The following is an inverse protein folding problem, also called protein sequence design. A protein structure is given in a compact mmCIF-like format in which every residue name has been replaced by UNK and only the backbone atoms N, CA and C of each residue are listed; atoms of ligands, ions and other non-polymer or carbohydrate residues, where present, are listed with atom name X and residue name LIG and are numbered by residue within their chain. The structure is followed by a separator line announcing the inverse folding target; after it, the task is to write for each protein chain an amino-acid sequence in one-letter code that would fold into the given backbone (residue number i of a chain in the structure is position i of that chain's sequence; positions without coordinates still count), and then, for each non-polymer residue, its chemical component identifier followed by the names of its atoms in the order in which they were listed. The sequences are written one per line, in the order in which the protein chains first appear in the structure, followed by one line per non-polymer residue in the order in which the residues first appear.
data_IF_624736057987
#
_entry.id   IF_624736057987
#
_cell.length_a   1.000
_cell.length_b   1.000
_cell.length_c   1.000
_cell.angle_alpha   90.00
_cell.angle_beta   90.00
_cell.angle_gamma   90.00
#
_symmetry.space_group_name_H-M   'P 1'
#
loop_
_entity.id
_entity.type
_entity.pdbx_description
1 polymer ?
#
# COMPACT_ATOMS: atom_id res chain seq x y z
N UNK A 1 23.77 42.04 4.77
CA UNK A 1 24.34 41.69 5.98
C UNK A 1 24.42 39.94 5.63
N UNK A 2 25.56 39.52 5.77
CA UNK A 2 25.45 38.08 5.46
C UNK A 2 26.24 37.69 6.81
N UNK A 3 25.08 37.13 7.85
CA UNK A 3 25.67 36.54 9.20
C UNK A 3 25.71 35.77 8.46
N UNK A 4 27.24 35.26 8.66
CA UNK A 4 27.31 33.72 8.68
C UNK A 4 27.41 32.92 9.94
N UNK A 5 25.96 32.66 9.74
CA UNK A 5 25.42 31.52 10.99
C UNK A 5 26.93 30.51 11.37
N UNK A 6 27.93 30.81 12.39
CA UNK A 6 28.61 29.40 12.61
C UNK A 6 27.80 28.05 12.71
N UNK A 7 28.73 27.34 12.20
CA UNK A 7 27.94 26.18 12.04
C UNK A 7 28.92 24.93 13.28
N UNK A 8 27.41 24.77 13.73
CA UNK A 8 27.62 24.15 15.12
C UNK A 8 27.90 22.33 14.63
N UNK A 9 29.30 22.00 14.89
CA UNK A 9 29.69 20.93 14.64
C UNK A 9 28.96 19.39 15.69
N UNK A 10 28.52 20.11 16.36
CA UNK A 10 27.54 18.60 17.05
C UNK A 10 26.39 18.61 16.63
N UNK A 11 25.65 19.37 15.77
CA UNK A 11 24.21 19.40 14.99
C UNK A 11 24.56 19.29 13.60
N UNK A 12 25.86 18.86 13.05
CA UNK A 12 26.28 18.97 11.69
C UNK A 12 26.86 17.73 11.85
N UNK A 13 27.12 16.41 12.78
CA UNK A 13 27.97 15.23 13.27
C UNK A 13 26.69 14.21 13.16
N UNK A 14 24.96 15.14 14.20
CA UNK A 14 24.55 14.39 14.04
C UNK A 14 23.41 13.86 13.36
N UNK A 15 23.15 15.37 12.11
CA UNK A 15 22.60 15.01 11.25
C UNK A 15 23.30 14.30 9.70
N UNK A 16 24.76 14.37 9.88
CA UNK A 16 25.88 13.27 9.39
C UNK A 16 25.55 12.23 9.56
N UNK A 17 24.88 11.72 10.64
CA UNK A 17 25.32 10.40 11.15
C UNK A 17 23.86 10.00 10.41
N UNK A 18 22.52 10.67 10.91
CA UNK A 18 21.35 10.51 10.01
C UNK A 18 21.20 10.16 8.65
N UNK A 19 21.44 11.33 7.90
CA UNK A 19 21.84 10.90 6.56
C UNK A 19 22.49 9.35 6.14
N UNK A 20 23.58 9.44 7.48
CA UNK A 20 24.42 8.07 6.61
C UNK A 20 23.61 7.06 6.96
N UNK A 21 23.08 6.66 7.97
CA UNK A 21 22.10 5.57 8.55
C UNK A 21 20.69 5.17 7.20
N UNK A 22 20.39 6.74 6.20
CA UNK A 22 19.15 6.69 5.88
C UNK A 22 19.91 6.26 4.23
N UNK A 23 21.39 6.22 4.01
CA UNK A 23 21.91 5.82 2.89
C UNK A 23 22.05 4.17 2.78
N UNK A 24 22.40 3.75 4.51
CA UNK A 24 22.86 2.18 4.38
C UNK A 24 21.96 1.81 4.62
N UNK A 25 20.15 2.22 5.07
CA UNK A 25 19.04 1.98 4.75
C UNK A 25 18.60 1.76 3.73
N UNK A 26 18.91 2.59 2.59
CA UNK A 26 18.53 2.56 1.19
C UNK A 26 19.14 1.06 0.85
N UNK A 27 20.07 0.68 0.80
CA UNK A 27 21.05 -0.20 0.53
C UNK A 27 20.39 -1.54 1.21
N UNK A 28 19.82 -1.42 2.61
CA UNK A 28 19.03 -2.57 3.10
C UNK A 28 17.72 -2.96 2.45
N UNK A 29 17.42 -1.72 2.26
CA UNK A 29 16.04 -1.78 1.15
C UNK A 29 16.23 -2.94 0.30
N UNK A 30 17.32 -2.41 -0.62
CA UNK A 30 17.42 -3.28 -2.09
C UNK A 30 18.08 -4.94 -1.59
N UNK A 31 18.87 -4.94 -0.11
CA UNK A 31 19.15 -6.49 0.00
C UNK A 31 17.62 -7.01 0.32
N UNK A 32 17.38 -6.55 0.90
CA UNK A 32 15.66 -6.76 1.44
C UNK A 32 14.75 -7.84 0.08
N UNK A 33 14.93 -6.43 -0.78
CA UNK A 33 13.91 -6.63 -2.11
C UNK A 33 14.86 -7.96 -2.66
N UNK A 34 16.13 -8.18 -2.90
CA UNK A 34 16.59 -9.12 -3.62
C UNK A 34 16.51 -10.52 -2.97
N UNK A 35 16.35 -10.80 -1.71
CA UNK A 35 16.00 -11.62 -0.51
C UNK A 35 14.86 -12.26 -0.90
N UNK A 36 13.49 -11.35 -0.65
CA UNK A 36 12.36 -11.92 -1.30
C UNK A 36 12.18 -12.65 -2.61
N UNK A 37 12.72 -11.74 -3.80
CA UNK A 37 12.87 -11.69 -5.25
C UNK A 37 13.35 -13.29 -5.65
N UNK A 38 14.61 -13.38 -4.76
CA UNK A 38 15.01 -15.03 -4.57
C UNK A 38 15.12 -15.71 -4.58
N UNK A 39 13.87 -15.60 -3.12
CA UNK A 39 13.18 -16.66 -2.10
C UNK A 39 14.31 -17.13 -1.25
N UNK A 40 15.51 -16.57 -0.73
CA UNK A 40 16.62 -16.18 0.44
C UNK A 40 15.85 -16.47 1.90
N UNK A 41 14.88 -15.96 1.98
CA UNK A 41 14.37 -15.60 3.35
C UNK A 41 13.33 -16.67 3.21
N UNK A 42 12.12 -17.04 2.48
CA UNK A 42 11.93 -17.76 2.55
C UNK A 42 12.63 -19.64 2.71
N UNK A 43 13.54 -19.77 2.07
CA UNK A 43 14.60 -20.77 2.02
C UNK A 43 15.09 -20.85 3.09
N UNK A 44 15.52 -19.64 4.47
CA UNK A 44 16.14 -19.54 5.21
C UNK A 44 15.17 -19.92 6.68
N UNK A 45 13.71 -19.77 6.23
CA UNK A 45 12.56 -19.62 7.52
C UNK A 45 12.11 -21.49 7.56
N UNK A 46 12.58 -21.91 6.65
CA UNK A 46 12.70 -23.52 6.17
C UNK A 46 13.66 -24.08 6.87
N UNK A 47 14.51 -23.83 6.25
CA UNK A 47 15.94 -24.94 6.85
C UNK A 47 16.12 -24.59 8.31
N UNK A 48 16.19 -23.29 8.64
CA UNK A 48 16.34 -22.86 10.07
C UNK A 48 18.14 -22.75 9.46
N UNK A 49 19.01 -22.65 11.16
CA UNK A 49 19.96 -22.41 11.08
C UNK A 49 20.77 -23.35 9.88
N UNK A 50 21.65 -22.69 8.97
CA UNK A 50 22.16 -23.43 8.15
C UNK A 50 23.29 -22.71 7.29
N UNK A 51 24.27 -23.02 6.77
CA UNK A 51 25.47 -22.79 5.92
C UNK A 51 25.46 -21.43 4.73
N UNK A 52 25.89 -21.11 4.67
CA UNK A 52 25.86 -20.20 3.27
C UNK A 52 25.46 -21.15 1.79
N UNK A 53 26.25 -22.60 1.96
CA UNK A 53 26.17 -23.84 0.63
C UNK A 53 24.77 -23.84 0.78
N UNK A 54 24.24 -24.37 1.79
CA UNK A 54 23.01 -25.13 2.18
C UNK A 54 21.63 -24.07 1.67
N UNK A 55 22.17 -22.46 2.09
CA UNK A 55 20.95 -21.40 1.79
C UNK A 55 20.94 -21.43 0.25
N UNK A 56 22.39 -21.27 -0.04
CA UNK A 56 22.16 -20.83 -2.03
C UNK A 56 21.81 -22.24 -2.50
N UNK A 57 21.78 -23.80 -2.24
CA UNK A 57 21.65 -24.40 -3.01
C UNK A 57 19.49 -24.58 -2.48
N UNK A 58 19.40 -24.02 -1.74
CA UNK A 58 17.97 -24.33 -1.29
C UNK A 58 17.18 -22.82 -2.13
N UNK A 59 17.69 -21.81 -2.19
CA UNK A 59 17.24 -20.56 -2.87
C UNK A 59 17.53 -20.32 -4.42
N UNK A 60 18.58 -21.90 -4.66
CA UNK A 60 19.22 -21.46 -5.88
C UNK A 60 19.81 -20.24 -6.62
N UNK A 61 20.66 -19.72 -5.43
CA UNK A 61 21.36 -18.51 -5.39
C UNK A 61 22.73 -19.07 -5.42
N UNK A 62 24.53 -17.88 -6.19
CA UNK A 62 25.26 -18.06 -6.44
C UNK A 62 25.67 -17.69 -4.57
N UNK A 63 26.59 -18.88 -3.99
CA UNK A 63 27.35 -18.87 -3.15
C UNK A 63 28.07 -17.13 -2.39
N UNK A 64 28.58 -16.85 -3.18
CA UNK A 64 29.84 -15.53 -3.50
C UNK A 64 29.12 -14.53 -3.23
N UNK A 65 27.82 -14.05 -3.87
CA UNK A 65 26.71 -12.98 -3.63
C UNK A 65 26.38 -13.15 -2.39
N UNK A 66 25.60 -14.18 -1.83
CA UNK A 66 24.70 -15.02 -1.01
C UNK A 66 25.74 -14.19 0.22
N UNK A 67 26.88 -14.57 0.48
CA UNK A 67 27.67 -14.60 1.43
C UNK A 67 27.41 -13.11 1.61
N UNK A 68 27.87 -12.04 0.72
CA UNK A 68 28.20 -10.63 1.07
C UNK A 68 26.29 -10.15 1.56
N UNK A 69 25.44 -10.59 0.65
CA UNK A 69 23.65 -10.43 1.44
C UNK A 69 23.74 -10.77 3.03
N UNK A 70 23.79 -12.15 3.28
CA UNK A 70 23.71 -12.54 4.64
C UNK A 70 24.84 -11.48 5.50
N UNK A 71 25.88 -11.12 4.88
CA UNK A 71 27.07 -10.53 5.60
C UNK A 71 26.21 -8.76 5.94
N UNK A 72 25.65 -8.32 5.52
CA UNK A 72 24.80 -6.79 4.82
C UNK A 72 24.00 -7.32 5.89
N UNK A 73 23.02 -8.54 5.84
CA UNK A 73 21.23 -8.22 6.14
C UNK A 73 22.12 -8.75 8.09
N UNK A 74 22.89 -8.95 8.36
CA UNK A 74 23.03 -9.45 9.58
C UNK A 74 23.54 -8.36 10.51
N UNK A 75 24.52 -7.38 9.31
CA UNK A 75 25.01 -6.14 9.88
C UNK A 75 23.56 -5.31 10.37
N UNK A 76 22.60 -5.43 10.10
CA UNK A 76 21.63 -5.01 10.25
C UNK A 76 20.21 -5.49 11.11
N UNK A 77 20.72 -6.67 11.43
CA UNK A 77 20.06 -7.13 12.42
C UNK A 77 18.76 -7.80 11.77
N UNK A 78 18.44 -8.01 10.46
CA UNK A 78 17.27 -8.54 9.81
C UNK A 78 17.90 -10.18 9.93
N UNK A 79 19.24 -10.69 9.76
CA UNK A 79 19.84 -12.28 9.63
C UNK A 79 20.30 -12.54 10.92
N UNK A 80 20.26 -13.60 11.60
CA UNK A 80 21.36 -13.64 12.78
C UNK A 80 22.09 -14.58 12.32
N UNK A 81 23.50 -14.36 12.71
CA UNK A 81 24.61 -14.81 12.47
C UNK A 81 25.06 -15.92 13.44
N UNK A 82 25.57 -17.05 13.49
CA UNK A 82 25.79 -17.81 14.75
C UNK A 82 27.10 -18.81 14.44
N UNK A 83 28.32 -17.58 15.02
CA UNK A 83 29.73 -17.81 14.94
C UNK A 83 30.66 -18.77 15.10
N UNK A 84 29.97 -19.74 15.95
CA UNK A 84 30.61 -21.08 16.68
C UNK A 84 29.98 -22.47 15.87
N UNK A 85 29.16 -21.75 14.49
CA UNK A 85 28.92 -22.88 13.30
C UNK A 85 29.06 -22.60 12.54
N UNK A 86 29.54 -21.19 12.23
CA UNK A 86 29.43 -20.70 10.99
C UNK A 86 27.94 -20.28 10.37
N UNK A 87 26.64 -20.47 11.14
CA UNK A 87 25.93 -20.32 10.20
C UNK A 87 24.70 -19.16 10.35
N UNK A 88 23.27 -19.10 9.61
CA UNK A 88 22.96 -18.04 9.26
C UNK A 88 21.38 -18.76 10.08
N UNK A 89 20.32 -17.74 10.12
CA UNK A 89 19.05 -18.04 10.42
C UNK A 89 18.66 -17.20 10.74
N UNK A 90 17.10 -16.96 10.45
CA UNK A 90 16.00 -16.24 10.79
C UNK A 90 15.28 -16.56 12.05
N UNK A 91 15.25 -15.43 13.11
CA UNK A 91 14.09 -15.68 14.34
C UNK A 91 13.03 -15.66 14.07
N UNK A 92 12.16 -16.44 14.72
CA UNK A 92 10.24 -15.76 14.72
C UNK A 92 10.33 -14.68 14.32
N UNK A 93 10.35 -13.50 14.57
CA UNK A 93 10.43 -12.24 14.46
C UNK A 93 10.44 -11.68 12.74
N UNK A 94 12.26 -12.40 12.74
CA UNK A 94 12.64 -11.64 10.97
C UNK A 94 12.06 -12.64 10.19
N UNK A 95 11.24 -13.91 10.56
CA UNK A 95 10.77 -14.53 9.82
C UNK A 95 9.31 -14.04 9.31
N UNK A 96 8.92 -13.54 9.88
CA UNK A 96 7.46 -13.37 10.25
C UNK A 96 7.26 -11.72 9.69
N UNK A 97 8.81 -10.92 9.61
CA UNK A 97 8.91 -9.54 8.93
C UNK A 97 9.22 -9.80 7.55
N UNK A 98 9.82 -10.77 6.90
CA UNK A 98 10.69 -10.82 5.82
C UNK A 98 10.84 -12.26 4.61
N UNK A 99 9.75 -13.49 5.99
CA UNK A 99 9.84 -14.58 4.86
C UNK A 99 8.21 -14.70 5.12
N UNK A 100 7.31 -14.78 5.66
CA UNK A 100 6.05 -15.03 5.94
C UNK A 100 5.17 -13.82 5.08
N UNK A 101 4.69 -14.18 4.37
CA UNK A 101 3.87 -12.91 3.31
C UNK A 101 2.42 -12.69 3.60
N UNK A 102 1.68 -13.84 4.50
CA UNK A 102 0.56 -13.29 4.81
C UNK A 102 0.44 -13.32 6.55
N UNK A 103 1.63 -12.54 7.19
CA UNK A 103 1.96 -12.04 8.47
C UNK A 103 1.28 -10.63 8.48
N UNK A 104 0.66 -10.51 9.39
CA UNK A 104 0.15 -8.64 9.21
C UNK A 104 1.41 -7.48 8.91
N UNK A 105 2.64 -8.20 9.78
CA UNK A 105 3.71 -7.50 9.94
C UNK A 105 4.84 -8.28 8.96
N UNK A 106 4.76 -8.76 7.60
CA UNK A 106 5.12 -8.57 6.60
C UNK A 106 5.06 -7.21 5.47
N UNK A 107 6.94 -6.84 5.20
CA UNK A 107 7.39 -5.53 5.01
C UNK A 107 7.41 -5.73 3.27
N UNK A 108 7.55 -6.98 2.93
CA UNK A 108 8.32 -7.20 1.60
C UNK A 108 7.29 -6.32 0.23
N UNK A 109 5.78 -6.10 0.63
CA UNK A 109 4.89 -5.02 -0.29
C UNK A 109 5.62 -3.77 -0.14
N UNK A 110 5.55 -3.48 1.17
CA UNK A 110 6.26 -1.55 0.88
C UNK A 110 7.70 -1.85 0.39
N UNK A 111 8.77 -3.10 0.57
CA UNK A 111 10.04 -2.59 0.27
C UNK A 111 10.06 -2.98 -1.46
N UNK A 112 9.14 -3.88 -2.13
CA UNK A 112 8.75 -3.97 -3.60
C UNK A 112 8.22 -2.24 -3.83
N UNK A 113 7.18 -1.91 -3.35
CA UNK A 113 6.62 -0.49 -3.72
C UNK A 113 8.43 0.82 -3.27
N UNK A 114 8.46 0.49 -2.62
CA UNK A 114 10.07 1.61 -2.44
C UNK A 114 11.16 1.46 -3.85
N UNK A 115 11.54 0.11 -4.19
CA UNK A 115 11.71 0.04 -4.96
C UNK A 115 11.89 0.60 -6.61
N UNK A 116 10.36 0.25 -6.71
CA UNK A 116 9.85 0.61 -7.37
C UNK A 116 9.73 2.17 -7.70
N UNK A 117 9.82 3.04 -6.90
CA UNK A 117 9.94 4.10 -6.97
C UNK A 117 11.81 5.25 -7.61
N UNK A 118 13.16 4.19 -7.37
CA UNK A 118 13.72 4.28 -7.43
C UNK A 118 14.10 4.07 -9.42
N UNK A 119 13.61 3.11 -9.66
CA UNK A 119 13.70 2.84 -11.34
C UNK A 119 13.22 3.59 -12.10
N UNK A 120 12.76 4.28 -11.76
CA UNK A 120 12.06 5.73 -12.34
C UNK A 120 11.91 6.87 -11.79
N UNK A 121 13.50 7.32 -11.89
CA UNK A 121 14.28 8.33 -10.89
C UNK A 121 14.16 9.51 -12.10
N UNK A 122 14.39 9.18 -13.27
CA UNK A 122 14.59 10.43 -14.07
C UNK A 122 12.82 11.11 -14.05
N UNK A 123 11.80 10.65 -14.45
CA UNK A 123 10.37 10.56 -14.52
C UNK A 123 10.02 11.19 -13.34
N UNK A 124 10.46 10.89 -12.32
CA UNK A 124 10.34 11.94 -10.91
C UNK A 124 10.87 13.24 -10.86
N UNK A 125 12.12 12.99 -11.46
CA UNK A 125 12.73 14.62 -11.73
C UNK A 125 12.03 15.47 -12.25
N UNK A 126 11.63 14.82 -13.20
CA UNK A 126 10.97 15.45 -14.26
C UNK A 126 9.19 16.29 -13.67
N UNK A 127 8.69 15.20 -13.21
CA UNK A 127 7.37 15.67 -12.56
C UNK A 127 7.15 16.70 -10.99
N UNK A 128 8.44 16.87 -10.51
CA UNK A 128 8.55 17.26 -9.19
C UNK A 128 9.17 18.74 -9.81
N UNK A 129 9.90 18.91 -11.14
CA UNK A 129 10.35 20.03 -11.54
C UNK A 129 9.66 21.03 -12.22
N UNK A 130 8.41 19.95 -12.86
CA UNK A 130 7.28 20.84 -13.83
C UNK A 130 5.78 21.18 -13.14
N UNK A 131 5.87 20.05 -12.51
CA UNK A 131 4.15 19.75 -11.27
C UNK A 131 3.30 19.09 -12.30
N UNK A 132 3.62 18.72 -13.95
CA UNK A 132 2.87 17.52 -14.42
C UNK A 132 2.17 16.79 -13.65
N UNK A 133 1.40 16.07 -13.82
CA UNK A 133 1.07 14.78 -13.26
C UNK A 133 1.81 13.55 -13.85
N UNK A 134 1.31 12.52 -13.11
CA UNK A 134 2.03 11.11 -13.64
C UNK A 134 0.94 10.09 -13.25
N UNK A 135 0.57 9.70 -14.53
CA UNK A 135 -0.66 8.74 -14.68
C UNK A 135 -0.27 7.69 -13.68
N UNK A 136 -1.17 6.78 -13.28
CA UNK A 136 -0.64 5.46 -12.31
C UNK A 136 0.19 4.37 -13.07
N UNK A 137 -0.56 4.44 -14.11
CA UNK A 137 -0.23 3.21 -15.29
C UNK A 137 1.33 3.44 -15.85
N UNK A 138 2.03 4.72 -15.60
CA UNK A 138 2.96 5.05 -16.19
C UNK A 138 4.36 4.39 -14.73
N UNK A 139 3.26 4.54 -13.56
CA UNK A 139 4.41 3.27 -13.02
C UNK A 139 5.18 1.74 -13.37
N UNK A 140 6.49 2.05 -12.19
CA UNK A 140 6.68 0.14 -12.58
C UNK A 140 5.77 -0.50 -12.03
N UNK A 141 6.26 -1.68 -12.50
CA UNK A 141 5.36 -2.87 -11.95
C UNK A 141 5.47 -3.11 -10.35
N UNK A 142 6.52 -3.02 -10.06
CA UNK A 142 6.66 -2.95 -8.36
C UNK A 142 5.93 -1.85 -7.61
N UNK A 143 5.61 -1.07 -8.29
CA UNK A 143 4.76 -0.14 -7.80
C UNK A 143 3.19 -0.98 -7.31
N UNK A 144 2.44 -1.41 -8.51
CA UNK A 144 1.15 -2.37 -7.97
C UNK A 144 1.30 -3.23 -8.12
N UNK A 145 2.19 -4.19 -7.64
CA UNK A 145 2.52 -5.44 -6.81
C UNK A 145 2.72 -5.48 -5.59
N UNK A 146 3.72 -4.00 -5.50
CA UNK A 146 4.29 -3.66 -3.70
C UNK A 146 3.25 -3.20 -2.90
N UNK A 147 2.26 -2.31 -3.90
CA UNK A 147 1.12 -1.77 -3.28
C UNK A 147 -0.14 -2.68 -2.80
N UNK A 148 -0.29 -3.54 -3.60
CA UNK A 148 -1.42 -4.71 -3.11
C UNK A 148 -0.85 -5.12 -1.92
N UNK A 149 0.52 -5.75 -2.07
CA UNK A 149 1.00 -6.63 -0.98
C UNK A 149 1.32 -6.42 0.17
N UNK A 150 1.69 -4.75 -0.04
CA UNK A 150 1.47 -3.99 1.59
C UNK A 150 0.24 -3.88 2.47
N UNK A 151 -1.04 -3.48 1.68
CA UNK A 151 -2.31 -3.58 2.15
C UNK A 151 -3.17 -4.92 2.49
N UNK A 152 -2.84 -6.13 1.67
CA UNK A 152 -3.43 -7.69 1.80
C UNK A 152 -3.27 -7.45 3.05
N UNK A 153 -2.42 -8.21 3.84
CA UNK A 153 -2.33 -8.07 5.48
C UNK A 153 -3.35 -7.39 6.03
N UNK A 154 -3.56 -5.97 6.08
CA UNK A 154 -4.62 -4.85 6.53
C UNK A 154 -5.91 -5.65 6.04
N UNK A 155 -5.88 -5.81 4.99
CA UNK A 155 -7.47 -6.51 4.66
C UNK A 155 -7.88 -7.62 4.81
N UNK A 156 -6.98 -8.19 4.99
CA UNK A 156 -7.19 -10.00 5.29
C UNK A 156 -7.54 -9.98 6.92
N UNK A 157 -6.77 -8.69 7.84
CA UNK A 157 -6.72 -8.93 9.40
C UNK A 157 -8.11 -7.80 9.46
N UNK A 158 -8.63 -7.20 9.22
CA UNK A 158 -9.23 -5.94 9.70
C UNK A 158 -10.32 -5.98 8.47
N UNK A 159 -10.69 -5.52 7.63
CA UNK A 159 -11.92 -5.91 6.60
C UNK A 159 -13.27 -6.30 7.14
N UNK A 160 -13.31 -7.55 7.32
CA UNK A 160 -14.26 -8.46 8.11
C UNK A 160 -14.79 -8.66 8.86
N UNK A 161 -13.43 -8.49 9.70
CA UNK A 161 -13.59 -8.56 11.35
C UNK A 161 -13.88 -7.06 12.43
N UNK A 162 -13.30 -6.26 11.54
CA UNK A 162 -13.59 -4.64 12.30
C UNK A 162 -13.82 -3.50 11.12
N UNK A 163 -13.98 -3.78 9.84
CA UNK A 163 -14.33 -2.43 9.32
C UNK A 163 -15.66 -2.70 8.89
N UNK A 164 -16.32 -3.44 8.32
CA UNK A 164 -17.60 -3.55 7.67
C UNK A 164 -18.35 -3.93 9.03
N UNK A 165 -18.16 -4.39 10.12
CA UNK A 165 -18.57 -4.13 11.69
C UNK A 165 -18.96 -3.13 11.74
N UNK A 166 -18.08 -2.41 11.93
CA UNK A 166 -18.45 -0.71 12.45
C UNK A 166 -19.84 -0.10 11.78
N UNK A 167 -19.81 -0.65 10.50
CA UNK A 167 -21.19 0.22 10.24
C UNK A 167 -22.21 -0.16 10.66
N UNK A 168 -23.22 0.34 10.93
CA UNK A 168 -24.24 -0.19 11.41
C UNK A 168 -25.26 -0.50 10.41
N UNK A 169 -25.60 -2.35 10.53
CA UNK A 169 -26.29 -2.79 9.83
C UNK A 169 -25.63 -3.30 8.33
N UNK A 170 -24.75 -3.06 7.87
CA UNK A 170 -24.06 -3.20 6.83
C UNK A 170 -23.82 -4.82 6.73
N UNK A 171 -22.76 -5.42 7.46
CA UNK A 171 -22.71 -6.69 7.95
C UNK A 171 -23.67 -7.38 7.81
N UNK A 172 -25.34 -6.99 7.92
CA UNK A 172 -26.71 -7.82 8.09
C UNK A 172 -27.24 -7.64 6.60
N UNK A 173 -27.03 -6.83 5.85
CA UNK A 173 -27.21 -6.71 4.68
C UNK A 173 -26.74 -7.65 3.75
N UNK A 174 -24.75 -7.89 3.78
CA UNK A 174 -23.90 -8.68 3.09
C UNK A 174 -24.43 -10.22 3.53
N UNK A 175 -24.71 -10.15 4.93
CA UNK A 175 -25.03 -11.57 4.64
C UNK A 175 -26.06 -12.25 4.02
N UNK A 176 -27.38 -11.47 3.97
CA UNK A 176 -28.83 -11.29 3.56
C UNK A 176 -28.82 -11.17 1.93
N UNK A 177 -27.56 -11.16 1.00
CA UNK A 177 -27.35 -10.53 -0.04
C UNK A 177 -27.59 -9.28 -0.39
N UNK A 178 -26.67 -8.45 -0.64
CA UNK A 178 -26.51 -6.55 -0.97
C UNK A 178 -26.06 -7.09 -2.05
N UNK A 179 -26.19 -5.56 -2.71
CA UNK A 179 -24.55 -5.31 -3.78
C UNK A 179 -23.87 -4.15 -3.49
N UNK A 180 -22.26 -4.77 -4.03
CA UNK A 180 -21.11 -3.87 -3.37
C UNK A 180 -20.46 -3.08 -4.57
N UNK A 181 -20.53 -1.76 -4.26
CA UNK A 181 -19.22 -1.59 -5.44
C UNK A 181 -17.53 -1.28 -4.38
N UNK A 182 -17.00 -1.84 -5.01
CA UNK A 182 -15.32 -1.62 -4.83
C UNK A 182 -14.59 -1.11 -5.62
N UNK A 183 -14.32 0.14 -5.49
CA UNK A 183 -14.05 1.31 -6.72
C UNK A 183 -12.36 1.37 -6.51
N UNK A 184 -11.55 1.27 -7.39
CA UNK A 184 -9.76 1.23 -7.19
C UNK A 184 -9.71 0.37 -6.43
N UNK A 185 -10.64 -0.97 -7.26
CA UNK A 185 -10.10 -2.35 -6.30
C UNK A 185 -8.88 -2.86 -6.56
N UNK A 186 -8.00 -2.48 -7.71
CA UNK A 186 -6.56 -2.81 -8.47
C UNK A 186 -6.23 -4.36 -8.64
N UNK A 187 -6.04 -5.01 -8.11
CA UNK A 187 -5.79 -6.51 -8.16
C UNK A 187 -6.53 -7.47 -7.54
N UNK A 188 -7.64 -6.77 -6.52
CA UNK A 188 -9.13 -7.36 -6.21
C UNK A 188 -8.81 -7.76 -5.08
N UNK A 189 -8.22 -7.74 -4.04
CA UNK A 189 -7.75 -8.44 -2.53
C UNK A 189 -9.13 -7.88 -1.85
N UNK A 190 -9.53 -7.11 -1.64
CA UNK A 190 -11.06 -6.46 -1.07
C UNK A 190 -11.87 -7.17 -1.50
N UNK A 191 -12.15 -7.25 -2.97
CA UNK A 191 -13.13 -7.64 -3.36
C UNK A 191 -13.35 -8.96 -3.44
N UNK A 192 -12.51 -9.84 -3.67
CA UNK A 192 -12.38 -11.52 -3.17
C UNK A 192 -12.83 -11.97 -1.97
N UNK A 193 -12.31 -10.95 -0.56
CA UNK A 193 -12.72 -11.05 0.62
C UNK A 193 -14.07 -10.81 0.61
N UNK A 194 -14.48 -10.05 0.11
CA UNK A 194 -16.09 -9.76 0.75
C UNK A 194 -16.91 -10.92 -0.21
N UNK A 195 -16.23 -10.89 -0.83
CA UNK A 195 -17.23 -12.28 -2.06
C UNK A 195 -17.37 -13.46 -1.66
N UNK A 196 -16.04 -13.62 -0.94
CA UNK A 196 -15.73 -15.48 0.08
C UNK A 196 -16.68 -15.61 1.01
N UNK A 197 -16.57 -14.09 2.01
CA UNK A 197 -17.10 -14.08 3.14
C UNK A 197 -18.94 -13.78 2.94
N UNK A 198 -19.40 -13.63 1.83
CA UNK A 198 -20.82 -13.12 1.64
C UNK A 198 -21.29 -13.25 0.49
N UNK A 199 -21.34 -14.74 0.01
CA UNK A 199 -21.38 -15.38 -1.02
C UNK A 199 -23.02 -15.09 -1.16
N UNK A 200 -24.12 -14.86 -0.81
CA UNK A 200 -25.21 -14.38 -0.73
C UNK A 200 -25.16 -12.81 -1.27
N UNK A 201 -23.92 -12.11 -1.43
CA UNK A 201 -24.35 -10.81 -2.38
C UNK A 201 -23.49 -10.62 -3.50
N UNK A 202 -23.59 -9.54 -4.54
CA UNK A 202 -23.18 -9.31 -5.61
C UNK A 202 -22.17 -8.47 -5.01
N UNK A 203 -20.69 -8.42 -5.47
CA UNK A 203 -19.77 -7.52 -5.93
C UNK A 203 -19.09 -7.42 -6.96
N UNK A 204 -19.38 -6.02 -7.89
CA UNK A 204 -18.73 -5.19 -8.99
C UNK A 204 -17.48 -4.10 -8.27
N UNK A 205 -16.33 -4.85 -8.96
CA UNK A 205 -14.80 -4.25 -8.84
C UNK A 205 -14.55 -3.59 -9.65
N UNK A 206 -14.36 -2.06 -9.49
CA UNK A 206 -13.80 -0.96 -10.58
C UNK A 206 -12.35 -0.63 -10.38
N UNK A 207 -11.75 -0.76 -11.75
CA UNK A 207 -10.39 0.52 -11.83
C UNK A 207 -10.44 0.55 -12.87
N UNK A 208 -9.39 1.90 -13.25
CA UNK A 208 -9.16 1.98 -14.63
C UNK A 208 -8.05 1.96 -14.99
N UNK A 209 -7.35 0.81 -14.24
CA UNK A 209 -5.88 0.03 -15.02
C UNK A 209 -6.50 -0.95 -15.59
N UNK A 210 -7.01 -1.15 -16.86
CA UNK A 210 -6.88 -2.43 -17.36
C UNK A 210 -5.99 -3.72 -17.16
N UNK A 211 -4.88 -3.70 -16.85
CA UNK A 211 -3.53 -5.03 -16.79
C UNK A 211 -3.77 -5.21 -15.44
N UNK A 212 -4.75 -4.29 -14.18
CA UNK A 212 -4.80 -4.89 -12.82
C UNK A 212 -6.43 -5.56 -12.93
N UNK A 213 -7.44 -5.38 -13.12
CA UNK A 213 -8.57 -5.66 -13.84
C UNK A 213 -7.96 -7.12 -14.63
N UNK A 214 -7.43 -7.25 -15.20
CA UNK A 214 -6.72 -8.79 -16.20
C UNK A 214 -6.39 -9.50 -15.08
N UNK A 215 -5.67 -9.44 -14.27
CA UNK A 215 -4.78 -9.95 -13.65
C UNK A 215 -6.09 -10.44 -11.70
N UNK A 216 -6.98 -9.57 -11.75
CA UNK A 216 -7.49 -9.57 -10.55
C UNK A 216 -9.02 -10.69 -11.71
N UNK A 217 -9.08 -10.31 -12.25
CA UNK A 217 -10.48 -11.61 -13.00
C UNK A 217 -9.60 -12.82 -13.02
N UNK A 218 -8.31 -13.37 -13.23
CA UNK A 218 -7.60 -14.50 -13.25
C UNK A 218 -7.53 -15.21 -12.14
N UNK A 219 -7.30 -14.05 -10.88
CA UNK A 219 -7.42 -14.53 -9.38
C UNK A 219 -8.67 -15.23 -8.98
N UNK A 220 -9.51 -14.30 -9.07
CA UNK A 220 -11.05 -14.66 -8.96
C UNK A 220 -11.20 -16.12 -9.50
N UNK A 221 -11.09 -16.05 -10.89
CA UNK A 221 -11.23 -17.75 -11.50
C UNK A 221 -10.73 -18.46 -11.15
N UNK A 222 -9.24 -18.56 -10.66
CA UNK A 222 -8.27 -19.60 -9.93
C UNK A 222 -9.33 -19.45 -8.44
N UNK A 223 -10.30 -18.89 -7.85
CA UNK A 223 -10.78 -19.13 -6.76
C UNK A 223 -12.64 -19.86 -6.80
N UNK A 224 -12.87 -19.70 -7.92
CA UNK A 224 -14.19 -19.74 -8.05
C UNK A 224 -15.10 -18.90 -7.88
N UNK A 225 -14.84 -17.95 -7.37
CA UNK A 225 -15.79 -16.20 -6.97
C UNK A 225 -17.06 -16.34 -8.35
N UNK A 226 -18.00 -16.59 -8.09
CA UNK A 226 -19.27 -16.76 -9.42
C UNK A 226 -20.01 -15.45 -9.04
N UNK A 227 -20.05 -14.73 -7.77
CA UNK A 227 -20.59 -13.24 -7.17
C UNK A 227 -19.64 -12.37 -7.08
N UNK A 228 -18.84 -11.98 -8.04
CA UNK A 228 -17.53 -11.18 -8.23
C UNK A 228 -17.27 -10.97 -9.79
N UNK A 229 -17.75 -9.85 -10.21
CA UNK A 229 -17.74 -8.83 -11.89
C UNK A 229 -16.50 -7.67 -11.21
N UNK A 230 -15.90 -7.78 -12.58
CA UNK A 230 -14.51 -6.89 -12.43
C UNK A 230 -14.76 -5.94 -13.84
N UNK A 231 -14.66 -4.47 -13.40
CA UNK A 231 -14.94 -3.43 -14.57
C UNK A 231 -13.92 -3.01 -14.60
N UNK A 232 -13.60 -2.34 -15.76
CA UNK A 232 -12.65 -1.20 -16.14
C UNK A 232 -13.34 -0.13 -16.50
N UNK A 233 -13.12 0.61 -15.51
CA UNK A 233 -13.97 2.06 -15.42
C UNK A 233 -13.26 3.08 -14.86
N UNK A 234 -13.63 4.32 -14.81
CA UNK A 234 -13.20 5.89 -14.36
C UNK A 234 -14.50 5.59 -12.73
N UNK A 235 -13.65 5.77 -12.00
CA UNK A 235 -14.47 5.37 -10.92
C UNK A 235 -15.41 6.22 -10.91
N UNK A 236 -15.68 8.07 -11.76
CA UNK A 236 -16.80 8.65 -11.49
C UNK A 236 -17.90 8.22 -12.45
N UNK A 237 -17.55 6.81 -13.02
CA UNK A 237 -18.47 6.67 -14.39
C UNK A 237 -19.07 4.93 -14.02
N UNK A 238 -19.37 5.00 -12.59
CA UNK A 238 -19.80 3.56 -12.08
C UNK A 238 -21.12 3.46 -12.27
N UNK A 239 -21.90 2.29 -12.66
CA UNK A 239 -23.48 2.03 -13.44
C UNK A 239 -24.00 2.89 -11.50
N UNK A 240 -25.28 3.14 -12.07
CA UNK A 240 -26.23 2.85 -10.56
C UNK A 240 -26.80 1.82 -10.69
N UNK A 241 -26.55 0.55 -9.71
CA UNK A 241 -27.32 -0.54 -9.62
C UNK A 241 -27.40 -0.19 -8.01
N UNK A 242 -28.10 0.91 -7.49
CA UNK A 242 -28.63 0.81 -6.08
C UNK A 242 -27.30 0.61 -5.48
N UNK A 243 -26.43 0.58 -5.06
CA UNK A 243 -25.69 -0.05 -4.21
C UNK A 243 -26.01 -0.02 -2.44
N UNK A 244 -25.96 -1.33 -1.63
CA UNK A 244 -26.40 -1.28 -0.31
C UNK A 244 -24.84 -0.51 0.48
N UNK A 245 -23.56 -0.92 -0.41
CA UNK A 245 -22.16 -0.65 0.20
C UNK A 245 -21.25 -0.26 -0.65
N UNK A 246 -21.34 1.19 -0.86
CA UNK A 246 -19.25 1.47 -2.32
C UNK A 246 -18.26 1.65 -0.57
N UNK A 247 -17.63 1.27 -1.47
CA UNK A 247 -16.12 0.95 -1.11
C UNK A 247 -14.76 1.72 -2.05
N UNK A 248 -14.04 2.28 -1.11
CA UNK A 248 -12.52 3.01 -1.62
C UNK A 248 -11.76 2.53 -0.27
N UNK A 249 -10.71 1.65 -0.94
CA UNK A 249 -9.65 1.21 -0.19
C UNK A 249 -8.21 1.71 -0.81
N UNK A 250 -7.47 2.97 -0.13
CA UNK A 250 -6.00 3.94 -0.16
C UNK A 250 -6.13 4.28 -1.30
N UNK A 251 -7.39 4.97 -2.24
CA UNK A 251 -7.22 5.08 -3.61
C UNK A 251 -8.25 6.72 -3.76
N UNK A 252 -8.80 7.32 -2.90
CA UNK A 252 -9.61 8.08 -3.11
C UNK A 252 -8.80 9.93 -3.01
N UNK A 253 -7.71 9.30 -2.08
CA UNK A 253 -6.61 10.30 -2.37
C UNK A 253 -5.73 11.02 -3.78
N UNK A 254 -6.03 9.63 -4.30
CA UNK A 254 -5.43 9.46 -5.53
C UNK A 254 -6.11 10.03 -6.88
N UNK A 255 -7.39 10.60 -6.22
CA UNK A 255 -7.92 10.84 -7.27
C UNK A 255 -7.84 12.30 -7.85
N UNK A 256 -8.09 12.71 -8.96
CA UNK A 256 -8.12 14.52 -9.25
C UNK A 256 -9.30 14.91 -9.18
N UNK A 257 -10.54 14.45 -8.68
CA UNK A 257 -11.65 15.12 -8.45
C UNK A 257 -12.30 14.18 -7.39
N UNK A 258 -11.72 13.74 -5.57
CA UNK A 258 -12.20 13.42 -5.24
C UNK A 258 -13.90 13.58 -4.76
N UNK A 259 -14.35 15.08 -4.43
CA UNK A 259 -15.65 15.44 -4.16
C UNK A 259 -16.10 15.20 -5.47
N UNK A 260 -16.25 15.16 -6.84
CA UNK A 260 -16.85 14.93 -7.91
C UNK A 260 -17.27 13.38 -7.76
N UNK A 261 -16.34 11.99 -7.80
CA UNK A 261 -16.09 11.36 -7.42
C UNK A 261 -17.12 10.57 -6.17
N UNK A 262 -17.06 11.25 -5.18
CA UNK A 262 -18.13 10.87 -4.22
C UNK A 262 -19.43 11.27 -4.12
N UNK A 263 -19.44 12.21 -5.15
CA UNK A 263 -21.03 12.64 -5.53
C UNK A 263 -21.33 12.02 -6.71
N UNK A 264 -20.35 11.35 -7.46
CA UNK A 264 -21.20 10.12 -8.40
C UNK A 264 -20.98 8.68 -7.82
N UNK A 265 -20.74 9.00 -6.55
CA UNK A 265 -20.88 7.16 -5.98
C UNK A 265 -21.77 7.74 -4.75
N UNK A 266 -22.72 8.37 -4.54
CA UNK A 266 -23.34 9.00 -3.75
C UNK A 266 -24.82 8.09 -4.69
N UNK A 267 -24.63 9.03 -5.69
CA UNK A 267 -25.66 9.03 -6.78
C UNK A 267 -26.32 7.86 -7.10
N UNK A 268 -25.05 6.84 -6.94
CA UNK A 268 -25.66 4.94 -7.20
C UNK A 268 -25.78 4.18 -6.43
N UNK A 269 -25.81 4.52 -4.82
CA UNK A 269 -26.24 4.17 -3.52
C UNK A 269 -27.50 4.12 -3.63
N UNK A 270 -28.36 2.91 -2.82
CA UNK A 270 -29.36 2.82 -2.43
C UNK A 270 -29.83 3.94 -1.57
N UNK A 271 -31.27 3.98 -0.76
CA UNK A 271 -31.60 5.49 -0.26
C UNK A 271 -31.04 5.10 1.44
N UNK A 272 -30.36 4.23 1.59
CA UNK A 272 -30.16 3.60 3.20
C UNK A 272 -28.62 3.04 2.76
N UNK A 273 -27.94 2.93 1.36
CA UNK A 273 -26.17 3.06 1.33
C UNK A 273 -25.37 3.64 1.80
N UNK A 274 -24.31 2.72 2.29
CA UNK A 274 -23.25 3.72 3.06
C UNK A 274 -22.18 3.72 2.30
N UNK A 275 -21.13 4.41 2.23
CA UNK A 275 -19.85 4.73 1.28
C UNK A 275 -18.44 4.82 2.64
N UNK A 276 -17.85 3.24 2.54
CA UNK A 276 -16.47 3.51 3.19
C UNK A 276 -15.49 3.79 2.48
N UNK A 277 -15.00 4.72 3.09
CA UNK A 277 -13.53 5.12 2.68
C UNK A 277 -12.26 4.92 3.47
N UNK A 278 -11.52 3.93 3.07
CA UNK A 278 -10.00 3.55 4.03
C UNK A 278 -8.97 4.31 3.54
N UNK A 279 -8.74 4.86 4.38
CA UNK A 279 -7.20 5.64 3.45
C UNK A 279 -5.71 5.53 4.64
N UNK A 280 -4.75 6.02 4.62
CA UNK A 280 -3.53 5.57 5.02
C UNK A 280 -3.70 6.76 6.61
N UNK A 281 -3.01 6.26 7.30
CA UNK A 281 -3.34 6.82 8.86
C UNK A 281 -2.45 8.15 8.74
N UNK A 282 -3.40 9.41 8.88
CA UNK A 282 -2.94 10.53 8.70
C UNK A 282 -3.74 11.52 10.13
N UNK A 283 -2.65 12.29 10.37
CA UNK A 283 -3.59 13.02 11.66
C UNK A 283 -3.62 14.79 10.67
N UNK A 284 -4.78 15.51 11.46
CA UNK A 284 -5.13 16.47 10.91
C UNK A 284 -4.04 17.75 11.50
N UNK A 285 -3.82 18.49 10.26
CA UNK A 285 -3.12 19.24 10.00
C UNK A 285 -1.45 19.33 9.77
N UNK A 286 -0.47 19.93 8.72
CA UNK A 286 0.91 19.70 8.62
C UNK A 286 1.92 19.26 9.84
N UNK A 287 1.66 20.59 10.79
CA UNK A 287 2.57 20.26 11.93
C UNK A 287 2.15 18.94 12.70
N UNK A 288 0.86 18.96 12.66
CA UNK A 288 0.86 17.40 13.82
C UNK A 288 1.60 16.21 13.38
N UNK A 289 0.75 16.17 12.02
CA UNK A 289 1.34 14.94 11.08
C UNK A 289 3.39 14.45 11.21
N UNK A 290 4.09 16.32 10.73
CA UNK A 290 4.90 15.70 11.02
C UNK A 290 6.07 15.86 12.32
N UNK A 291 5.31 15.96 13.29
CA UNK A 291 5.43 15.95 14.79
C UNK A 291 5.20 14.67 15.39
N UNK A 292 3.69 14.51 15.43
CA UNK A 292 3.15 12.98 16.09
C UNK A 292 2.97 12.24 15.38
N UNK A 293 3.38 12.16 13.99
CA UNK A 293 2.63 10.63 13.07
C UNK A 293 3.90 10.12 13.02
N UNK A 294 4.16 9.03 13.39
CA UNK A 294 5.59 8.26 12.90
C UNK A 294 5.93 7.92 11.74
N UNK A 295 4.39 7.36 10.53
CA UNK A 295 4.47 7.41 9.39
C UNK A 295 4.57 8.40 8.46
N UNK A 296 4.65 10.08 8.70
CA UNK A 296 4.21 10.88 7.84
C UNK A 296 5.03 11.04 6.98
N UNK A 297 6.46 10.42 7.18
CA UNK A 297 7.83 11.28 6.44
C UNK A 297 7.74 10.23 4.96
N UNK A 298 7.30 9.09 5.43
CA UNK A 298 7.39 8.07 4.43
C UNK A 298 5.97 8.25 3.29
N UNK A 299 4.88 8.75 3.99
CA UNK A 299 3.52 8.76 3.59
C UNK A 299 3.85 9.87 2.46
N UNK A 300 4.61 11.01 3.07
CA UNK A 300 4.51 12.37 2.26
C UNK A 300 5.62 11.95 1.48
N UNK A 301 6.55 11.25 1.18
CA UNK A 301 7.36 10.77 0.25
C UNK A 301 6.58 9.74 -1.08
N UNK A 302 5.85 8.91 -0.78
CA UNK A 302 5.10 8.34 -1.47
C UNK A 302 3.55 9.26 -2.31
N UNK A 303 3.08 10.19 -1.50
CA UNK A 303 2.58 11.38 -1.89
C UNK A 303 3.18 12.12 -3.05
N UNK A 304 4.48 12.44 -2.86
CA UNK A 304 5.23 13.50 -3.80
C UNK A 304 5.85 12.44 -5.13
N UNK A 305 5.90 11.11 -4.96
CA UNK A 305 6.47 10.62 -6.05
C UNK A 305 5.20 9.94 -6.62
N UNK A 306 4.14 9.54 -6.16
CA UNK A 306 3.02 8.64 -6.81
C UNK A 306 1.56 9.15 -6.83
N UNK A 307 1.22 10.07 -5.76
CA UNK A 307 -0.29 10.05 -5.11
C UNK A 307 -0.54 11.81 -5.90
N UNK A 308 -0.08 12.30 -5.40
CA UNK A 308 0.27 13.98 -5.80
C UNK A 308 -0.13 14.09 -7.24
N UNK A 309 1.34 13.49 -7.61
CA UNK A 309 1.35 12.84 -9.56
C UNK A 309 0.26 12.02 -10.28
N UNK A 310 -0.31 10.92 -9.48
CA UNK A 310 -1.51 10.31 -10.14
C UNK A 310 -2.40 11.18 -10.08
N UNK A 311 -3.09 12.17 -9.52
CA UNK A 311 -4.16 12.93 -9.01
C UNK A 311 -3.77 14.27 -9.73
N UNK A 312 -3.34 14.78 -10.22
CA UNK A 312 -2.67 15.80 -11.26
C UNK A 312 -2.86 15.56 -12.34
N UNK A 313 -2.54 14.19 -13.08
CA UNK A 313 -2.61 13.42 -14.23
C UNK A 313 -3.94 13.35 -14.85
N UNK A 314 -4.85 13.26 -13.58
CA UNK A 314 -6.22 13.34 -13.86
C UNK A 314 -7.04 14.70 -13.77
N UNK A 315 -8.08 15.11 -14.51
CA UNK A 315 -9.16 16.21 -14.72
C UNK A 315 -8.98 16.23 -13.46
N UNK A 316 -9.56 18.36 -12.90
CA UNK A 316 -9.44 18.48 -12.30
C UNK A 316 -8.11 18.57 -10.97
N UNK A 317 -7.44 17.69 -10.99
CA UNK A 317 -6.00 17.70 -10.23
C UNK A 317 -6.05 18.06 -9.03
N UNK A 318 -6.81 17.84 -7.92
CA UNK A 318 -6.73 18.56 -6.85
C UNK A 318 -5.48 18.19 -5.86
N UNK A 319 -4.84 17.51 -6.44
CA UNK A 319 -3.23 16.89 -5.33
C UNK A 319 -3.65 16.32 -4.06
N UNK A 320 -4.77 15.90 -3.52
CA UNK A 320 -4.74 15.52 -2.07
C UNK A 320 -3.99 14.94 -1.48
N UNK A 321 -3.81 13.99 -1.71
CA UNK A 321 -2.38 13.17 -1.23
C UNK A 321 -2.45 12.36 0.27
N UNK A 322 -1.86 11.47 0.58
CA UNK A 322 -2.44 10.47 1.38
C UNK A 322 -2.01 11.00 2.86
N UNK A 323 -1.70 12.04 3.21
CA UNK A 323 -1.59 12.77 4.53
C UNK A 323 -2.35 13.79 4.62
N UNK A 324 -3.66 14.23 4.55
CA UNK A 324 -4.66 14.84 4.38
C UNK A 324 -5.80 14.95 5.57
N UNK A 325 -5.66 13.72 6.69
CA UNK A 325 -6.12 13.85 7.48
C UNK A 325 -7.43 13.42 7.76
N UNK A 326 -8.45 13.10 8.96
CA UNK A 326 -9.83 12.75 8.69
C UNK A 326 -10.75 13.95 8.39
N UNK A 327 -10.35 15.39 9.36
CA UNK A 327 -11.30 16.44 9.17
C UNK A 327 -11.27 16.37 7.75
N UNK A 328 -9.90 16.60 7.20
CA UNK A 328 -10.37 17.15 5.57
C UNK A 328 -10.95 16.63 4.56
N UNK A 329 -10.76 14.75 4.58
CA UNK A 329 -11.77 13.61 4.12
C UNK A 329 -13.17 13.72 4.62
N UNK A 330 -13.43 13.87 5.94
CA UNK A 330 -15.10 14.09 5.99
C UNK A 330 -15.27 15.91 5.48
N UNK A 331 -14.54 16.85 5.54
CA UNK A 331 -15.17 17.79 4.40
C UNK A 331 -15.64 17.83 3.45
N UNK A 332 -14.71 17.02 2.14
CA UNK A 332 -14.89 16.44 1.32
C UNK A 332 -16.25 15.65 0.79
N UNK A 333 -16.41 14.60 1.76
CA UNK A 333 -17.28 13.68 1.97
C UNK A 333 -18.86 14.87 1.79
N UNK A 334 -18.82 15.59 2.47
CA UNK A 334 -19.91 16.63 3.17
C UNK A 334 -20.76 17.42 2.27
N UNK A 335 -19.70 18.04 1.12
CA UNK A 335 -19.24 19.00 -0.12
C UNK A 335 -19.91 18.15 -1.07
N UNK A 336 -19.33 16.64 -1.21
CA UNK A 336 -20.14 15.68 -1.99
C UNK A 336 -21.55 15.58 -1.66
N UNK A 337 -22.11 15.94 -0.65
CA UNK A 337 -23.45 16.15 -0.37
C UNK A 337 -23.93 14.81 0.46
N UNK A 338 -22.74 14.25 1.28
CA UNK A 338 -23.18 12.78 2.47
C UNK A 338 -23.77 14.12 3.66
N UNK A 339 -24.56 13.66 4.24
CA UNK A 339 -25.69 13.87 5.68
C UNK A 339 -25.16 13.65 6.59
N UNK A 340 -24.10 12.71 6.43
CA UNK A 340 -23.67 12.16 7.61
C UNK A 340 -22.79 11.34 7.57
N UNK A 341 -21.59 11.76 8.06
CA UNK A 341 -20.09 11.54 7.71
C UNK A 341 -19.19 11.28 9.33
N UNK A 342 -19.05 10.38 9.24
CA UNK A 342 -18.22 9.61 11.10
C UNK A 342 -16.93 9.04 10.48
N UNK A 343 -16.29 9.47 11.55
CA UNK A 343 -14.73 8.11 11.61
C UNK A 343 -15.46 7.29 12.52
N UNK A 344 -15.22 6.18 12.08
CA UNK A 344 -15.05 4.51 12.21
C UNK A 344 -14.08 4.01 13.46
#
# INVERSE_FOLDING_TARGET
MNSTTEINHEKLMELFGNVFNDVAGSMAIMMSYLGDQTGVYRAMDKLGPASVEEIAKESKVDERYLLEWLSSNSGRGYVTYHDDEEKFSLSPEQAAVFARENEPTCIQGLVQGVVGQFVKEDIAVDVFQTGRGRPWGEHHECCFCGTERFFRPAYAGHLLDEWIPAMEGVEDKLKKGAKVADIGCGLGTSSMLMAEQYPNSTIHAFDFHGPSIDEAKKRAAEKGLDNLEFFVSDAAAIPNESYDLACIFDAWHDMGDPVGVAKSIKDTLADDGTFMVVEPMALDGLKNNIENNPSSSMFYGFGTLICVPASKAQPVGLGLGPQAGPKKLMELLSEAGFSSVSLA
#
